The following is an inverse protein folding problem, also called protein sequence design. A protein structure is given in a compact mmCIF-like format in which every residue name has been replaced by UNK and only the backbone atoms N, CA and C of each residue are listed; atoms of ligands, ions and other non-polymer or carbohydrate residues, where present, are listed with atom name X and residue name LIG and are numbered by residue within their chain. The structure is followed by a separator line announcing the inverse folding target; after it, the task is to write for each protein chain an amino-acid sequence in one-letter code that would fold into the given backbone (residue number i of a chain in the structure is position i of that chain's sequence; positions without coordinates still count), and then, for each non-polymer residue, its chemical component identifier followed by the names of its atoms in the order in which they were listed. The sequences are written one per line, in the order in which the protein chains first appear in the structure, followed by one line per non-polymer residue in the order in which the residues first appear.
data_IF_979121122461
#
_entry.id   IF_979121122461
#
_cell.length_a   1.000
_cell.length_b   1.000
_cell.length_c   1.000
_cell.angle_alpha   90.00
_cell.angle_beta   90.00
_cell.angle_gamma   90.00
#
_symmetry.space_group_name_H-M   'P 1'
#
loop_
_entity.id
_entity.type
_entity.pdbx_description
1 polymer ?
#
# COMPACT_ATOMS: atom_id res chain seq x y z
N UNK A 1 -5.09 -79.79 -10.35
CA UNK A 1 -5.36 -78.42 -10.97
C UNK A 1 -5.23 -77.72 -9.38
N UNK A 2 -4.16 -76.82 -9.25
CA UNK A 2 -4.81 -75.32 -8.86
C UNK A 2 -3.67 -74.31 -8.91
N UNK A 3 -3.53 -73.80 -9.93
CA UNK A 3 -2.05 -73.21 -10.73
C UNK A 3 -2.63 -71.59 -9.76
N UNK A 4 -1.56 -71.14 -8.65
CA UNK A 4 -1.86 -69.92 -7.79
C UNK A 4 -1.49 -68.96 -9.20
N UNK A 5 -2.42 -68.05 -8.96
CA UNK A 5 -2.20 -66.80 -9.55
C UNK A 5 -1.65 -65.56 -8.80
N UNK A 6 0.06 -65.11 -9.26
CA UNK A 6 0.71 -64.20 -8.45
C UNK A 6 0.26 -62.99 -9.21
N UNK A 7 -0.81 -61.77 -8.59
CA UNK A 7 -1.49 -61.10 -8.48
C UNK A 7 -0.26 -59.74 -8.46
N UNK A 8 0.39 -59.44 -9.41
CA UNK A 8 1.43 -58.24 -9.59
C UNK A 8 0.93 -57.10 -9.25
N UNK A 9 1.23 -56.34 -8.46
CA UNK A 9 0.54 -55.08 -7.68
C UNK A 9 1.55 -53.87 -8.81
N UNK A 10 1.15 -53.27 -9.01
CA UNK A 10 1.89 -52.18 -10.21
C UNK A 10 1.71 -51.55 -9.60
N UNK A 11 2.66 -50.34 -8.64
CA UNK A 11 2.41 -49.36 -7.95
C UNK A 11 2.60 -47.88 -9.17
N UNK A 12 1.32 -47.03 -8.84
CA UNK A 12 1.67 -45.83 -10.25
C UNK A 12 2.19 -45.25 -9.21
N UNK A 13 3.26 -45.10 -9.50
CA UNK A 13 4.55 -43.19 -8.96
C UNK A 13 4.02 -42.29 -9.93
N UNK A 14 2.76 -41.75 -9.12
CA UNK A 14 2.50 -40.49 -9.76
C UNK A 14 3.63 -39.30 -9.58
N UNK A 15 4.35 -38.96 -10.48
CA UNK A 15 4.89 -37.79 -10.81
C UNK A 15 4.25 -36.60 -10.87
N UNK A 16 3.90 -36.16 -8.90
CA UNK A 16 3.80 -34.92 -8.84
C UNK A 16 4.78 -33.89 -10.02
N UNK A 17 4.55 -33.75 -11.31
CA UNK A 17 5.49 -32.30 -11.55
C UNK A 17 5.41 -31.13 -10.34
N UNK A 18 6.60 -30.76 -9.54
CA UNK A 18 6.35 -29.54 -8.94
C UNK A 18 6.26 -28.53 -10.21
N UNK A 19 5.53 -28.34 -9.96
CA UNK A 19 4.94 -26.31 -10.67
C UNK A 19 6.32 -25.86 -9.65
N UNK A 20 7.28 -25.22 -10.50
CA UNK A 20 8.51 -24.61 -10.18
C UNK A 20 7.56 -23.35 -9.30
N UNK A 21 7.37 -22.92 -8.09
CA UNK A 21 6.71 -21.63 -7.38
C UNK A 21 7.42 -20.46 -8.16
N UNK A 22 6.55 -19.69 -8.71
CA UNK A 22 7.50 -18.62 -9.19
C UNK A 22 8.28 -17.84 -7.86
N UNK A 23 8.90 -17.58 -8.44
CA UNK A 23 10.08 -16.58 -7.19
C UNK A 23 10.39 -15.33 -7.56
N UNK A 24 9.35 -14.52 -7.56
CA UNK A 24 9.44 -13.16 -7.33
C UNK A 24 10.52 -12.32 -6.94
N UNK A 25 11.50 -11.88 -7.48
CA UNK A 25 12.49 -10.60 -7.26
C UNK A 25 11.58 -9.24 -7.44
N UNK A 26 11.61 -8.43 -6.62
CA UNK A 26 10.68 -7.07 -6.20
C UNK A 26 11.91 -5.96 -5.34
N UNK A 27 12.72 -5.82 -6.12
CA UNK A 27 14.43 -4.83 -5.36
C UNK A 27 13.70 -3.62 -4.69
N UNK A 28 13.01 -3.04 -5.07
CA UNK A 28 12.17 -1.73 -4.90
C UNK A 28 10.47 -1.98 -4.22
N UNK A 29 10.32 -3.00 -3.49
CA UNK A 29 8.90 -3.03 -2.84
C UNK A 29 7.53 -2.85 -3.89
N UNK A 30 6.76 -2.54 -3.10
CA UNK A 30 5.47 -2.56 -4.30
C UNK A 30 5.30 -1.08 -5.09
N UNK A 31 4.77 -1.32 -6.50
CA UNK A 31 4.85 0.31 -7.38
C UNK A 31 3.98 0.20 -7.31
N UNK A 32 3.50 1.44 -7.17
CA UNK A 32 1.72 1.63 -7.10
C UNK A 32 0.83 1.14 -8.35
N UNK A 33 0.06 0.78 -8.56
CA UNK A 33 -0.64 0.16 -9.33
C UNK A 33 -1.88 1.13 -9.96
N UNK A 34 -2.24 1.82 -11.36
CA UNK A 34 -2.86 2.60 -11.69
C UNK A 34 -3.86 1.63 -12.71
N UNK A 35 -4.73 1.40 -12.87
CA UNK A 35 -5.81 0.79 -14.19
C UNK A 35 -5.82 1.97 -15.08
N UNK A 36 -5.71 2.06 -16.56
CA UNK A 36 -6.33 2.45 -17.17
C UNK A 36 -7.71 2.82 -17.54
N UNK A 37 -8.78 1.63 -17.49
CA UNK A 37 -9.58 1.07 -17.18
C UNK A 37 -10.55 1.34 -16.04
N UNK A 38 -11.67 1.38 -15.77
CA UNK A 38 -12.61 1.03 -14.16
C UNK A 38 -12.84 2.00 -13.43
N UNK A 39 -12.18 3.60 -13.68
CA UNK A 39 -11.78 4.16 -12.75
C UNK A 39 -12.38 5.17 -13.43
N UNK A 40 -12.73 6.38 -12.15
CA UNK A 40 -13.35 7.85 -12.26
C UNK A 40 -12.75 8.57 -13.47
N UNK A 41 -11.20 8.03 -13.98
CA UNK A 41 -10.77 8.92 -15.30
C UNK A 41 -11.04 8.05 -16.53
N UNK A 42 -11.49 6.58 -16.11
CA UNK A 42 -11.46 6.21 -17.87
C UNK A 42 -12.33 6.52 -18.75
N UNK A 43 -13.20 7.55 -18.67
CA UNK A 43 -13.90 8.01 -19.86
C UNK A 43 -13.07 9.66 -20.19
N UNK A 44 -12.58 10.37 -19.63
CA UNK A 44 -11.58 11.38 -19.87
C UNK A 44 -10.94 11.16 -21.30
N UNK A 45 -11.12 12.21 -22.31
CA UNK A 45 -9.74 12.13 -23.20
C UNK A 45 -8.84 12.04 -23.09
N UNK A 46 -8.04 11.30 -23.61
CA UNK A 46 -6.63 11.11 -23.73
C UNK A 46 -6.19 12.10 -24.91
N UNK A 47 -5.22 12.94 -24.18
CA UNK A 47 -5.08 14.62 -24.60
C UNK A 47 -6.02 15.24 -25.42
N UNK A 48 -5.25 15.31 -26.74
CA UNK A 48 -6.46 15.54 -27.48
C UNK A 48 -7.14 14.82 -28.62
N UNK A 49 -7.12 13.72 -28.65
CA UNK A 49 -7.16 12.92 -29.62
C UNK A 49 -8.50 12.60 -29.40
N UNK A 50 -9.70 11.75 -30.10
CA UNK A 50 -10.93 11.20 -29.75
C UNK A 50 -11.05 10.31 -29.02
N UNK A 51 -9.29 9.46 -28.66
CA UNK A 51 -9.17 8.00 -27.60
C UNK A 51 -10.11 8.77 -26.06
N UNK A 52 -9.82 8.13 -25.48
CA UNK A 52 -10.29 8.01 -23.51
C UNK A 52 -8.95 7.26 -23.15
N UNK A 53 -8.96 7.76 -22.31
CA UNK A 53 -7.70 6.99 -21.32
C UNK A 53 -7.75 5.57 -20.86
N UNK A 54 -9.02 4.83 -21.08
CA UNK A 54 -9.36 3.70 -21.19
C UNK A 54 -9.11 2.82 -22.33
N UNK A 55 -9.03 3.49 -23.19
CA UNK A 55 -9.22 2.97 -24.88
C UNK A 55 -7.62 2.85 -24.72
N UNK A 56 -7.07 4.34 -24.91
CA UNK A 56 -5.26 3.91 -25.37
C UNK A 56 -4.11 4.41 -24.19
N UNK A 57 -4.82 4.66 -22.94
CA UNK A 57 -3.86 5.52 -22.19
C UNK A 57 -3.01 4.75 -21.44
N UNK A 58 -2.09 3.55 -21.82
CA UNK A 58 -1.47 2.40 -21.18
C UNK A 58 -0.02 3.02 -21.02
N UNK A 59 0.89 4.01 -21.80
CA UNK A 59 1.78 4.62 -21.51
C UNK A 59 2.27 5.59 -20.51
N UNK A 60 1.00 6.16 -20.68
CA UNK A 60 0.60 7.53 -19.63
C UNK A 60 0.38 7.07 -18.40
N UNK A 61 -0.88 5.91 -18.22
CA UNK A 61 -0.39 5.15 -17.05
C UNK A 61 0.57 4.73 -15.95
N UNK A 62 1.42 3.97 -17.29
CA UNK A 62 2.94 3.53 -16.78
C UNK A 62 3.24 5.04 -16.31
N UNK A 63 3.48 6.03 -17.00
CA UNK A 63 4.68 7.28 -16.38
C UNK A 63 3.65 7.52 -14.86
N UNK A 64 2.51 7.87 -14.76
CA UNK A 64 1.48 8.02 -13.53
C UNK A 64 2.12 7.17 -12.77
N UNK A 65 1.89 6.05 -12.90
CA UNK A 65 2.32 4.79 -11.77
C UNK A 65 3.92 5.18 -11.17
N UNK A 66 4.80 5.33 -12.20
CA UNK A 66 6.11 5.81 -12.18
C UNK A 66 6.45 6.50 -11.57
N UNK A 67 6.00 7.96 -11.60
CA UNK A 67 5.82 9.26 -10.98
C UNK A 67 5.20 9.24 -9.49
N UNK A 68 4.01 8.71 -9.46
CA UNK A 68 3.54 8.38 -8.05
C UNK A 68 3.95 7.63 -7.27
N UNK A 69 4.76 6.41 -7.54
CA UNK A 69 5.79 5.26 -6.55
C UNK A 69 7.24 6.55 -6.04
N UNK A 70 7.55 7.38 -6.87
CA UNK A 70 8.49 8.02 -6.88
C UNK A 70 7.67 9.73 -5.68
N UNK A 71 6.63 9.28 -5.33
CA UNK A 71 6.02 10.56 -4.48
C UNK A 71 6.48 12.13 -5.75
N UNK A 72 6.39 11.91 -6.90
CA UNK A 72 6.57 12.94 -7.54
C UNK A 72 5.05 13.81 -7.61
N UNK A 73 5.03 15.12 -7.60
CA UNK A 73 4.04 15.66 -8.27
C UNK A 73 3.72 16.53 -9.37
N UNK A 74 2.58 16.33 -10.07
CA UNK A 74 2.55 16.95 -11.45
C UNK A 74 1.22 18.09 -11.29
N UNK A 75 1.31 19.36 -11.59
CA UNK A 75 1.27 20.78 -11.27
C UNK A 75 0.94 20.74 -9.55
N UNK A 76 1.66 20.51 -8.93
CA UNK A 76 1.12 20.08 -7.61
C UNK A 76 0.35 19.07 -6.96
N UNK A 77 -0.39 18.23 -7.68
CA UNK A 77 -1.27 17.41 -7.68
C UNK A 77 -0.46 15.94 -7.58
N UNK A 78 -0.99 14.58 -6.93
CA UNK A 78 -0.71 13.48 -7.03
C UNK A 78 -1.01 12.94 -8.62
N UNK A 79 0.05 12.51 -8.83
CA UNK A 79 0.02 12.29 -10.38
C UNK A 79 -0.82 10.46 -10.68
N UNK A 80 -2.31 10.82 -10.45
CA UNK A 80 -2.70 9.65 -11.36
C UNK A 80 -3.25 10.07 -12.81
N UNK A 81 -3.68 9.10 -13.43
CA UNK A 81 -3.79 8.49 -15.12
C UNK A 81 -4.47 10.11 -14.59
N UNK A 82 -5.86 10.35 -14.03
CA UNK A 82 -6.27 11.50 -14.71
C UNK A 82 -5.96 12.95 -14.63
N UNK A 83 -4.99 12.67 -13.70
CA UNK A 83 -4.47 14.17 -13.01
C UNK A 83 -3.00 14.34 -13.91
N UNK A 84 -2.31 13.09 -14.29
CA UNK A 84 -1.45 13.86 -15.50
C UNK A 84 -1.68 14.02 -16.90
N UNK A 85 -2.81 13.15 -17.46
CA UNK A 85 -3.15 13.50 -18.43
C UNK A 85 -4.06 14.57 -18.58
N UNK A 86 -4.53 14.75 -17.76
CA UNK A 86 -4.54 16.71 -17.45
C UNK A 86 -3.90 17.71 -17.95
N UNK A 87 -2.45 17.23 -17.12
CA UNK A 87 -1.37 18.31 -17.28
C UNK A 87 -1.04 18.07 -18.60
N UNK A 88 -0.14 16.80 -19.11
CA UNK A 88 -0.52 16.80 -20.14
C UNK A 88 -0.74 17.18 -21.14
N UNK A 89 -1.79 17.31 -21.27
CA UNK A 89 -3.18 17.83 -22.33
C UNK A 89 -2.83 19.57 -22.04
N UNK A 90 -2.72 20.20 -21.30
CA UNK A 90 -2.82 21.51 -20.82
C UNK A 90 -1.37 22.23 -20.94
N UNK A 91 -0.09 21.06 -20.86
CA UNK A 91 1.39 21.53 -21.21
C UNK A 91 2.22 21.06 -22.52
N UNK A 92 1.45 20.90 -23.32
CA UNK A 92 2.06 19.87 -24.60
C UNK A 92 3.20 18.94 -24.47
N UNK A 93 2.39 17.83 -23.64
CA UNK A 93 2.99 16.34 -23.02
C UNK A 93 2.53 15.77 -24.25
N UNK A 94 2.05 15.65 -25.27
CA UNK A 94 1.38 14.61 -26.40
C UNK A 94 1.86 15.49 -27.57
N UNK A 95 2.31 14.17 -28.31
CA UNK A 95 2.60 14.52 -29.53
C UNK A 95 1.17 13.46 -30.43
N UNK A 96 0.87 13.60 -31.67
CA UNK A 96 0.01 13.23 -32.55
C UNK A 96 -1.71 13.21 -31.90
N UNK A 97 -1.74 14.05 -30.57
CA UNK A 97 -3.19 14.17 -30.40
C UNK A 97 -2.95 13.32 -28.70
N UNK A 98 -2.05 12.35 -28.61
CA UNK A 98 -2.40 11.09 -27.80
C UNK A 98 -1.26 10.20 -27.41
N UNK A 99 0.18 10.25 -28.54
CA UNK A 99 1.35 10.16 -27.45
C UNK A 99 1.83 10.38 -26.93
N UNK A 100 2.41 10.26 -25.60
CA UNK A 100 2.90 10.99 -24.93
C UNK A 100 4.56 10.72 -24.94
N UNK A 101 4.76 12.51 -24.82
CA UNK A 101 5.73 13.23 -24.87
C UNK A 101 6.64 12.25 -23.51
N UNK A 102 7.42 11.32 -23.35
CA UNK A 102 8.08 10.70 -22.80
C UNK A 102 8.88 11.55 -21.12
N UNK A 103 10.06 12.81 -22.22
CA UNK A 103 10.26 13.44 -21.15
C UNK A 103 9.85 14.82 -20.61
N UNK A 104 8.16 14.81 -20.88
CA UNK A 104 8.00 16.28 -20.84
C UNK A 104 7.01 16.41 -19.16
N UNK A 105 7.32 15.52 -18.69
CA UNK A 105 7.29 15.10 -17.13
C UNK A 105 8.46 15.73 -15.83
N UNK A 106 9.49 15.97 -16.34
CA UNK A 106 11.10 16.01 -16.12
C UNK A 106 11.03 17.59 -15.07
N UNK A 107 10.16 18.44 -15.96
CA UNK A 107 10.18 19.44 -15.07
C UNK A 107 9.19 19.68 -13.98
N UNK A 108 8.31 18.57 -13.43
CA UNK A 108 7.72 18.23 -12.21
C UNK A 108 7.80 17.07 -10.93
N UNK A 109 9.37 17.08 -11.11
CA UNK A 109 10.16 16.17 -10.26
C UNK A 109 11.56 15.66 -10.57
N UNK A 110 12.23 15.02 -9.89
CA UNK A 110 13.27 14.18 -9.69
C UNK A 110 13.31 13.62 -10.81
N UNK A 111 12.85 12.63 -11.14
CA UNK A 111 12.33 11.66 -12.48
C UNK A 111 12.03 12.14 -13.57
N UNK A 112 13.08 11.61 -14.37
CA UNK A 112 13.14 12.03 -15.74
C UNK A 112 13.58 10.80 -16.99
N UNK A 113 13.30 10.98 -17.77
CA UNK A 113 13.82 9.94 -19.13
C UNK A 113 15.04 10.23 -19.42
N UNK A 114 15.69 8.41 -18.91
CA UNK A 114 16.91 7.93 -18.81
C UNK A 114 17.31 8.10 -20.02
N UNK A 115 16.59 7.17 -21.07
CA UNK A 115 16.72 6.48 -22.42
C UNK A 115 15.85 5.82 -23.14
N UNK A 116 15.32 5.98 -23.93
CA UNK A 116 13.75 5.37 -24.82
C UNK A 116 14.89 4.34 -25.92
N UNK A 117 14.31 3.21 -26.18
CA UNK A 117 15.28 2.18 -26.72
C UNK A 117 14.37 1.26 -27.27
N UNK A 118 14.53 1.11 -28.64
CA UNK A 118 13.92 -0.50 -29.58
C UNK A 118 14.47 -1.79 -28.72
N UNK A 119 15.24 -1.87 -27.83
CA UNK A 119 15.73 -2.95 -27.37
C UNK A 119 16.42 -3.16 -26.26
N UNK A 120 16.26 -3.86 -25.03
CA UNK A 120 17.13 -3.94 -23.72
C UNK A 120 17.13 -5.03 -23.49
N UNK A 121 18.42 -6.18 -22.71
CA UNK A 121 18.31 -7.31 -22.40
C UNK A 121 17.89 -7.43 -21.02
N UNK A 122 17.53 -8.92 -21.14
CA UNK A 122 17.19 -9.48 -19.72
C UNK A 122 18.09 -8.73 -18.82
N UNK A 123 19.61 -9.11 -18.55
CA UNK A 123 20.05 -8.77 -17.96
C UNK A 123 20.32 -6.70 -17.48
N UNK A 124 19.81 -5.88 -18.44
CA UNK A 124 20.20 -4.90 -18.45
C UNK A 124 18.41 -4.19 -17.73
N UNK A 125 17.79 -5.17 -18.13
CA UNK A 125 16.21 -4.85 -17.44
C UNK A 125 15.98 -5.38 -15.91
N UNK A 126 17.06 -6.36 -15.56
CA UNK A 126 16.91 -6.70 -13.93
C UNK A 126 17.78 -5.72 -12.96
N UNK A 127 18.99 -5.34 -13.64
CA UNK A 127 20.02 -3.98 -13.28
C UNK A 127 19.24 -2.81 -13.04
N UNK A 128 18.15 -2.37 -14.18
CA UNK A 128 17.47 -1.16 -13.94
C UNK A 128 16.92 -1.34 -12.81
N UNK A 129 16.02 -2.76 -12.66
CA UNK A 129 15.23 -2.70 -11.80
C UNK A 129 15.86 -3.17 -10.39
N UNK A 130 16.81 -3.32 -10.13
CA UNK A 130 17.93 -3.29 -9.03
C UNK A 130 17.94 -1.82 -8.51
N UNK A 131 18.08 -1.06 -9.15
CA UNK A 131 18.33 0.37 -9.25
C UNK A 131 17.06 1.21 -8.59
N UNK A 132 15.75 0.45 -8.88
CA UNK A 132 14.49 0.81 -8.60
C UNK A 132 14.59 2.02 -10.17
N UNK A 133 14.91 2.61 -11.06
CA UNK A 133 14.60 2.92 -11.97
C UNK A 133 13.01 2.52 -13.01
N UNK A 134 12.60 3.00 -12.76
CA UNK A 134 11.12 2.68 -13.32
C UNK A 134 11.82 2.04 -15.17
N UNK A 135 11.07 1.27 -15.77
CA UNK A 135 11.24 0.51 -16.54
C UNK A 135 9.87 0.27 -17.43
N UNK A 136 9.58 0.95 -18.19
CA UNK A 136 8.33 0.85 -18.98
C UNK A 136 8.39 0.02 -20.34
N UNK A 137 7.87 -0.99 -20.37
CA UNK A 137 8.31 -1.91 -21.88
C UNK A 137 6.59 -2.08 -22.98
N UNK A 138 7.38 -1.61 -23.92
CA UNK A 138 5.96 -1.81 -24.93
C UNK A 138 6.09 -3.74 -25.53
N UNK A 139 4.48 -4.17 -25.24
CA UNK A 139 4.50 -5.39 -25.33
C UNK A 139 3.05 -5.91 -26.40
N UNK A 140 2.36 -6.94 -26.42
CA UNK A 140 1.74 -7.39 -27.45
C UNK A 140 1.80 -6.91 -28.59
N UNK A 141 3.09 -6.86 -29.54
CA UNK A 141 3.15 -6.92 -30.47
C UNK A 141 3.31 -5.28 -31.24
N UNK A 142 3.70 -4.44 -29.99
CA UNK A 142 3.31 -2.67 -29.94
C UNK A 142 2.58 -1.88 -29.92
N UNK A 143 1.34 -2.81 -29.50
CA UNK A 143 -0.09 -2.36 -29.06
C UNK A 143 -0.11 -1.61 -27.58
N UNK A 144 0.86 -2.03 -26.78
CA UNK A 144 0.66 -1.67 -25.39
C UNK A 144 1.54 -1.59 -24.71
N UNK A 145 1.41 -0.82 -23.38
CA UNK A 145 2.44 -0.64 -22.65
C UNK A 145 2.29 -1.20 -20.80
N UNK A 146 3.36 -1.00 -20.49
CA UNK A 146 3.23 -1.94 -19.30
C UNK A 146 4.52 -1.59 -18.14
N UNK A 147 4.37 -1.33 -16.74
CA UNK A 147 5.60 -0.74 -16.12
C UNK A 147 6.05 -2.41 -15.54
N UNK A 148 7.60 -2.27 -15.16
CA UNK A 148 8.26 -3.60 -15.43
C UNK A 148 8.37 -3.52 -13.41
N UNK A 149 8.18 -4.15 -12.63
CA UNK A 149 7.61 -4.07 -11.20
C UNK A 149 8.82 -4.73 -10.46
N UNK A 150 9.15 -6.57 -11.02
CA UNK A 150 10.20 -6.94 -10.78
C UNK A 150 10.60 -8.26 -11.92
N UNK A 151 11.18 -9.48 -11.48
CA UNK A 151 11.82 -10.36 -12.03
C UNK A 151 11.75 -12.01 -11.56
N UNK A 152 11.46 -12.98 -12.41
CA UNK A 152 12.07 -14.50 -11.67
C UNK A 152 12.91 -14.54 -11.52
N UNK A 153 13.61 -15.18 -10.65
CA UNK A 153 14.84 -15.45 -10.18
C UNK A 153 15.32 -17.26 -10.68
N UNK A 154 14.10 -17.57 -11.51
CA UNK A 154 14.82 -18.82 -11.76
C UNK A 154 14.55 -19.06 -12.93
N UNK A 155 13.58 -17.90 -13.78
CA UNK A 155 13.39 -17.92 -15.22
C UNK A 155 13.77 -16.64 -15.44
N UNK A 156 15.16 -16.45 -16.50
CA UNK A 156 15.87 -15.09 -16.79
C UNK A 156 15.10 -14.72 -17.95
N UNK A 157 13.94 -14.95 -18.43
CA UNK A 157 13.14 -13.99 -20.03
C UNK A 157 11.79 -13.80 -18.74
N UNK A 158 11.05 -13.89 -17.55
CA UNK A 158 9.71 -13.63 -17.18
C UNK A 158 10.39 -12.49 -16.11
N UNK A 159 9.29 -11.25 -16.52
CA UNK A 159 9.42 -9.97 -16.19
C UNK A 159 8.16 -9.73 -15.39
N UNK A 160 7.88 -9.41 -14.48
CA UNK A 160 6.58 -9.30 -13.30
C UNK A 160 6.32 -7.84 -13.92
N UNK A 161 4.82 -7.54 -13.49
CA UNK A 161 4.34 -6.08 -14.26
C UNK A 161 3.27 -5.50 -13.67
N UNK A 162 3.16 -4.20 -13.68
CA UNK A 162 2.01 -3.48 -13.31
C UNK A 162 1.21 -3.03 -14.74
N UNK A 163 0.32 -3.88 -15.37
CA UNK A 163 -0.26 -3.83 -16.58
C UNK A 163 -1.53 -2.86 -16.05
N UNK A 164 -1.58 -1.83 -17.18
CA UNK A 164 -2.68 -0.96 -16.73
C UNK A 164 -4.21 -1.37 -17.50
N UNK A 165 -3.89 -1.81 -18.62
CA UNK A 165 -5.27 -2.19 -19.42
C UNK A 165 -5.69 -3.64 -19.56
N UNK A 166 -4.41 -4.36 -18.83
CA UNK A 166 -5.34 -6.15 -18.40
C UNK A 166 -4.94 -6.34 -17.64
N UNK A 167 -5.70 -7.81 -16.76
CA UNK A 167 -5.01 -8.75 -15.94
C UNK A 167 -4.15 -9.41 -16.11
N UNK A 168 -3.02 -8.92 -16.24
CA UNK A 168 -1.85 -9.99 -16.85
C UNK A 168 -0.54 -9.32 -15.95
N UNK A 169 -0.28 -10.29 -15.16
CA UNK A 169 0.87 -9.98 -13.87
C UNK A 169 2.24 -10.29 -14.52
N UNK A 170 2.79 -10.88 -15.28
CA UNK A 170 4.25 -11.00 -15.67
C UNK A 170 4.03 -10.99 -17.50
N UNK A 171 5.04 -10.73 -17.81
CA UNK A 171 5.31 -11.23 -19.47
C UNK A 171 6.73 -11.57 -19.63
N UNK A 172 6.85 -12.12 -20.85
CA UNK A 172 8.16 -12.92 -21.26
C UNK A 172 8.78 -11.82 -21.98
N UNK A 173 10.02 -11.52 -21.68
CA UNK A 173 11.51 -10.66 -22.31
C UNK A 173 10.72 -10.66 -23.87
N UNK A 174 10.58 -12.22 -24.84
CA UNK A 174 10.39 -12.01 -26.41
C UNK A 174 9.21 -11.56 -26.89
N UNK A 175 8.60 -11.16 -25.94
CA UNK A 175 7.19 -10.45 -26.27
C UNK A 175 7.33 -8.91 -25.47
N UNK A 176 8.34 -8.21 -25.59
CA UNK A 176 8.87 -7.08 -25.52
C UNK A 176 9.75 -6.34 -26.35
N UNK A 177 9.13 -5.10 -26.75
CA UNK A 177 9.99 -4.47 -28.53
C UNK A 177 10.49 -3.08 -27.74
N UNK A 178 10.05 -2.72 -26.74
CA UNK A 178 10.43 -0.94 -26.78
C UNK A 178 10.28 -0.93 -25.39
N UNK A 179 11.22 0.04 -24.97
CA UNK A 179 11.65 0.52 -23.55
C UNK A 179 11.93 1.94 -23.13
N UNK A 180 11.11 2.44 -22.47
CA UNK A 180 11.74 3.54 -21.64
C UNK A 180 11.83 3.45 -20.27
N UNK A 181 13.00 3.83 -19.99
CA UNK A 181 13.79 4.21 -18.63
C UNK A 181 13.70 5.56 -17.84
N UNK A 182 13.07 5.68 -16.73
CA UNK A 182 13.35 7.20 -16.02
C UNK A 182 14.14 6.84 -14.92
N UNK A 183 14.96 7.86 -14.78
CA UNK A 183 15.89 7.97 -13.17
C UNK A 183 15.50 9.14 -12.44
N UNK A 184 15.96 8.94 -11.33
CA UNK A 184 16.10 10.32 -10.48
C UNK A 184 18.07 10.74 -10.25
N UNK A 185 18.48 10.04 -11.07
CA UNK A 185 20.04 10.19 -10.86
C UNK A 185 19.92 11.57 -12.16
N UNK A 186 21.02 12.71 -11.56
CA UNK A 186 20.95 13.81 -12.75
C UNK A 186 21.49 13.05 -14.08
N UNK A 187 20.93 13.27 -15.13
CA UNK A 187 21.66 13.16 -16.38
C UNK A 187 23.22 13.69 -16.56
N UNK A 188 24.04 13.28 -16.44
CA UNK A 188 25.20 13.31 -16.79
C UNK A 188 24.97 13.60 -18.54
N UNK A 189 25.01 14.56 -19.61
CA UNK A 189 24.93 14.30 -20.84
C UNK A 189 25.59 13.24 -21.69
N UNK A 190 25.17 12.20 -22.48
CA UNK A 190 25.98 11.56 -22.88
C UNK A 190 26.99 12.43 -24.23
N UNK A 191 27.84 11.88 -24.49
CA UNK A 191 28.82 12.17 -25.32
C UNK A 191 30.34 11.10 -25.21
N UNK A 192 30.06 10.38 -26.20
CA UNK A 192 31.57 9.96 -26.96
C UNK A 192 32.35 8.79 -26.56
N UNK A 193 32.18 7.97 -27.40
CA UNK A 193 33.33 6.78 -27.77
C UNK A 193 33.99 5.78 -26.87
N UNK A 194 34.13 4.94 -27.37
CA UNK A 194 34.38 3.27 -27.48
C UNK A 194 36.11 3.36 -27.09
N UNK A 195 36.15 2.46 -25.70
CA UNK A 195 37.75 1.60 -25.48
C UNK A 195 37.49 0.57 -24.83
N UNK A 196 37.70 -0.32 -25.18
CA UNK A 196 37.96 -1.40 -24.10
C UNK A 196 39.04 -1.04 -22.56
N UNK A 197 38.76 -2.13 -21.72
CA UNK A 197 39.89 -1.73 -20.08
C UNK A 197 39.06 -3.02 -19.33
N UNK A 198 39.77 -4.13 -19.12
CA UNK A 198 39.43 -4.85 -17.87
C UNK A 198 38.49 -4.20 -16.86
N UNK A 199 37.80 -4.56 -16.21
CA UNK A 199 37.26 -4.46 -14.64
C UNK A 199 37.22 -5.78 -13.85
N UNK A 200 38.99 -5.73 -13.33
CA UNK A 200 39.23 -6.81 -11.92
C UNK A 200 37.86 -7.04 -10.96
N UNK A 201 37.66 -7.98 -10.75
CA UNK A 201 36.65 -8.68 -9.59
C UNK A 201 37.16 -8.55 -8.74
N UNK A 202 37.19 -7.90 -7.59
CA UNK A 202 36.86 -7.74 -5.87
C UNK A 202 36.50 -6.18 -5.35
N UNK A 203 35.30 -5.96 -5.13
CA UNK A 203 35.02 -4.81 -4.24
C UNK A 203 33.69 -5.24 -3.68
N UNK A 204 33.61 -6.29 -3.32
CA UNK A 204 32.19 -6.99 -2.06
C UNK A 204 32.30 -6.14 -0.88
N UNK A 205 31.87 -5.97 0.02
CA UNK A 205 30.91 -5.42 1.16
C UNK A 205 31.40 -3.86 1.49
N UNK A 206 30.65 -2.93 0.97
CA UNK A 206 29.74 -2.10 1.59
C UNK A 206 27.85 -1.97 1.07
N UNK A 207 27.17 -3.07 0.96
CA UNK A 207 26.33 -2.90 1.06
C UNK A 207 25.49 -1.38 2.23
N UNK A 208 25.48 -0.97 1.12
CA UNK A 208 24.15 0.15 1.54
C UNK A 208 23.49 -0.21 2.24
N UNK A 209 22.63 -0.07 3.54
CA UNK A 209 21.25 -0.33 3.73
C UNK A 209 20.19 -0.55 2.98
N UNK A 210 19.50 -1.61 2.72
CA UNK A 210 19.01 -1.76 1.89
C UNK A 210 17.45 -0.56 2.25
N UNK A 211 17.46 0.13 1.06
CA UNK A 211 16.05 0.82 1.21
C UNK A 211 14.53 0.72 1.67
N UNK A 212 14.38 0.03 2.62
CA UNK A 212 12.87 -0.35 2.77
C UNK A 212 12.08 0.51 2.94
N UNK A 213 11.75 0.09 1.47
CA UNK A 213 10.59 0.81 0.77
C UNK A 213 9.39 1.43 1.58
N UNK A 214 9.62 2.57 1.69
CA UNK A 214 8.08 3.24 2.67
C UNK A 214 6.90 2.82 2.50
N UNK A 215 6.06 2.91 3.20
CA UNK A 215 4.49 3.10 2.78
C UNK A 215 4.08 3.94 1.98
N UNK A 216 3.90 4.00 0.73
CA UNK A 216 2.99 4.92 -0.47
C UNK A 216 1.84 4.58 0.37
N UNK A 217 0.76 6.15 0.50
CA UNK A 217 -0.45 6.20 0.65
C UNK A 217 -0.90 6.09 -0.55
N UNK A 218 -2.12 5.05 -1.43
CA UNK A 218 -2.32 5.23 -2.10
C UNK A 218 -3.45 6.23 -2.62
N UNK A 219 -3.61 6.90 -3.68
CA UNK A 219 -4.50 8.19 -3.70
C UNK A 219 -5.88 7.85 -3.77
N UNK A 220 -7.22 8.11 -2.97
CA UNK A 220 -8.49 7.63 -3.08
C UNK A 220 -9.36 8.18 -4.05
N UNK A 221 -10.10 7.60 -4.94
CA UNK A 221 -11.11 7.58 -6.15
C UNK A 221 -11.98 9.18 -5.01
N UNK A 222 -12.58 8.74 -3.83
CA UNK A 222 -13.01 9.66 -3.55
C UNK A 222 -12.42 11.11 -2.62
N UNK A 223 -11.26 10.94 -2.75
CA UNK A 223 -10.58 12.20 -1.89
C UNK A 223 -10.54 11.10 -0.42
N UNK A 224 -10.60 12.33 0.59
CA UNK A 224 -10.73 12.19 2.10
C UNK A 224 -9.11 12.04 2.76
N UNK A 225 -9.14 11.67 4.20
CA UNK A 225 -8.00 11.49 4.89
C UNK A 225 -6.90 10.55 5.26
N UNK A 226 -6.07 11.08 5.05
CA UNK A 226 -5.15 9.73 5.42
C UNK A 226 -4.84 9.46 6.68
N UNK A 227 -4.13 8.72 7.23
CA UNK A 227 -3.89 8.59 8.48
C UNK A 227 -3.45 7.29 8.47
N UNK A 228 -2.42 7.46 10.05
CA UNK A 228 -1.66 6.20 10.59
C UNK A 228 -1.86 5.63 12.29
N UNK A 229 -1.68 4.14 11.94
CA UNK A 229 -1.89 3.74 13.56
C UNK A 229 -0.49 3.36 13.87
N UNK A 230 0.01 3.59 15.14
CA UNK A 230 1.24 3.80 15.97
C UNK A 230 1.30 2.73 17.42
N UNK A 231 1.63 1.91 17.66
CA UNK A 231 2.46 0.82 18.78
C UNK A 231 3.58 1.23 19.11
N UNK A 232 4.20 1.84 18.90
CA UNK A 232 5.32 2.64 18.57
C UNK A 232 5.97 3.86 19.48
N UNK A 233 6.64 4.61 19.84
CA UNK A 233 7.35 5.78 20.20
C UNK A 233 7.57 6.64 18.61
N UNK A 234 6.57 7.31 18.42
CA UNK A 234 7.02 8.34 17.13
C UNK A 234 6.88 9.65 17.05
N UNK A 235 7.92 10.04 16.70
CA UNK A 235 8.55 11.35 16.94
C UNK A 235 7.80 12.71 16.31
N UNK A 236 7.89 14.13 16.64
CA UNK A 236 7.48 15.08 15.64
C UNK A 236 7.83 14.69 14.62
N UNK A 237 9.29 14.71 14.43
CA UNK A 237 9.62 15.00 12.29
C UNK A 237 9.29 13.82 11.88
N UNK A 238 9.08 12.47 12.27
CA UNK A 238 8.36 11.35 11.61
C UNK A 238 7.11 11.76 11.18
N UNK A 239 6.22 12.51 12.16
CA UNK A 239 4.37 12.49 12.14
C UNK A 239 4.83 13.93 10.95
N UNK A 240 5.91 15.00 11.11
CA UNK A 240 5.91 16.20 9.92
C UNK A 240 6.15 15.36 8.93
N UNK A 241 6.84 14.99 8.54
CA UNK A 241 7.55 14.05 7.38
C UNK A 241 6.15 13.38 6.62
N UNK A 242 5.50 12.78 7.63
CA UNK A 242 3.76 12.40 7.38
C UNK A 242 3.12 12.81 6.63
N UNK A 243 2.88 13.90 7.35
CA UNK A 243 2.05 15.39 6.75
C UNK A 243 2.18 15.62 5.63
N UNK A 244 3.39 15.89 5.31
CA UNK A 244 4.04 16.55 4.25
C UNK A 244 4.34 16.47 3.47
N UNK A 245 4.61 15.02 3.20
CA UNK A 245 5.32 14.22 2.10
C UNK A 245 4.58 12.96 1.69
N UNK A 246 3.53 12.64 2.83
CA UNK A 246 2.67 11.52 2.63
C UNK A 246 1.12 11.81 2.92
N UNK A 247 0.76 13.54 3.07
CA UNK A 247 -0.56 13.60 3.36
C UNK A 247 -0.99 13.18 4.55
N UNK A 248 -0.70 12.03 5.37
CA UNK A 248 -1.27 11.86 6.42
C UNK A 248 -1.78 13.30 7.71
N UNK A 249 -2.87 13.40 7.77
CA UNK A 249 -3.95 14.01 8.63
C UNK A 249 -4.31 13.76 9.66
N UNK A 250 -4.09 12.77 10.20
CA UNK A 250 -4.66 11.89 11.92
C UNK A 250 -3.91 11.19 12.25
N UNK A 251 -3.43 10.77 13.12
CA UNK A 251 -2.65 9.42 14.12
C UNK A 251 -3.46 8.92 14.79
N UNK A 252 -3.41 7.63 14.75
CA UNK A 252 -4.13 6.85 16.34
C UNK A 252 -3.13 6.19 16.83
N UNK A 253 -2.81 5.95 17.94
CA UNK A 253 -1.68 5.33 19.27
C UNK A 253 -2.48 4.44 20.00
N UNK A 254 -1.50 3.44 20.16
CA UNK A 254 -2.21 2.77 21.33
C UNK A 254 -1.59 3.67 22.74
N UNK A 255 -2.82 3.11 23.64
CA UNK A 255 -2.98 3.91 24.61
C UNK A 255 -3.26 2.49 26.19
N UNK A 256 -3.37 1.82 25.84
CA UNK A 256 -3.46 0.39 26.34
C UNK A 256 -3.31 -0.80 26.10
N UNK A 257 -2.33 -1.59 26.51
CA UNK A 257 -2.11 -3.06 26.20
C UNK A 257 -2.98 -4.26 26.81
N UNK A 258 -3.14 -5.47 25.71
CA UNK A 258 -3.82 -6.75 25.85
C UNK A 258 -3.07 -7.13 27.50
N UNK A 259 -2.22 -6.87 27.82
CA UNK A 259 -1.22 -7.85 28.87
C UNK A 259 -2.17 -6.81 30.45
N UNK A 260 -3.03 -5.55 29.73
CA UNK A 260 -3.47 -4.97 31.37
C UNK A 260 -2.89 -3.67 31.64
N UNK A 261 -1.92 -3.22 31.26
CA UNK A 261 -1.16 -2.05 31.49
C UNK A 261 -1.36 -1.18 30.30
N UNK A 262 -0.81 0.24 30.80
CA UNK A 262 -0.59 1.59 30.03
C UNK A 262 0.61 1.28 29.07
N UNK A 263 0.37 1.95 27.63
CA UNK A 263 1.32 1.73 27.08
C UNK A 263 1.80 3.14 26.66
N UNK A 264 3.28 3.07 27.19
CA UNK A 264 4.56 4.38 27.67
C UNK A 264 4.46 5.08 26.81
N UNK A 265 4.39 4.80 25.42
CA UNK A 265 4.44 5.70 23.68
C UNK A 265 3.35 6.73 23.76
N UNK A 266 2.15 6.18 24.57
CA UNK A 266 0.96 7.15 24.34
C UNK A 266 1.22 8.25 24.42
N UNK A 267 1.42 9.24 25.45
CA UNK A 267 2.14 10.28 25.92
C UNK A 267 2.62 10.92 24.98
N UNK A 268 4.51 10.68 25.16
CA UNK A 268 5.16 10.99 24.09
C UNK A 268 4.34 11.15 22.80
N UNK A 269 4.09 9.92 21.79
CA UNK A 269 3.45 9.96 20.51
C UNK A 269 2.26 10.98 20.67
N UNK A 270 1.05 11.50 21.25
CA UNK A 270 0.50 12.58 21.41
C UNK A 270 0.60 13.12 21.49
N UNK A 271 1.91 14.31 22.03
CA UNK A 271 2.72 15.52 22.00
C UNK A 271 3.06 15.42 20.57
N UNK A 272 3.77 14.54 20.28
CA UNK A 272 4.25 14.94 18.67
C UNK A 272 3.28 14.88 17.65
N UNK A 273 2.77 14.10 17.66
CA UNK A 273 1.40 14.41 16.82
C UNK A 273 0.65 15.84 16.79
N UNK A 274 0.71 16.57 17.79
CA UNK A 274 0.38 17.90 18.37
C UNK A 274 0.97 18.94 17.75
N UNK A 275 2.15 18.41 18.01
CA UNK A 275 3.41 19.68 17.73
C UNK A 275 3.45 19.38 15.75
N UNK A 276 3.62 18.78 15.42
CA UNK A 276 3.43 18.64 13.58
C UNK A 276 1.92 18.92 13.37
N UNK A 277 0.73 19.26 14.10
CA UNK A 277 -0.16 19.36 13.63
C UNK A 277 -1.01 18.46 13.24
N UNK A 278 -1.16 17.16 13.26
CA UNK A 278 -1.71 15.76 13.01
C UNK A 278 -2.86 15.22 14.25
N UNK A 279 -3.87 15.25 13.28
CA UNK A 279 -4.97 14.82 14.43
C UNK A 279 -4.77 13.62 15.37
N UNK A 280 -4.81 13.63 16.54
CA UNK A 280 -4.59 12.95 17.37
C UNK A 280 -5.93 11.93 17.81
N UNK A 281 -5.60 10.41 18.22
CA UNK A 281 -6.74 9.58 18.72
C UNK A 281 -5.95 8.32 19.32
N UNK A 282 -6.67 7.79 20.23
CA UNK A 282 -5.93 6.53 20.39
C UNK A 282 -7.10 5.44 20.07
N UNK A 283 -6.32 4.12 20.25
CA UNK A 283 -6.91 2.90 20.53
C UNK A 283 -6.59 2.51 21.92
N UNK A 284 -7.41 1.44 22.26
CA UNK A 284 -7.00 0.41 23.76
C UNK A 284 -7.67 -1.10 23.00
N UNK A 285 -6.21 -1.50 22.93
CA UNK A 285 -5.97 -3.00 23.33
C UNK A 285 -6.85 -4.02 24.54
N UNK A 286 -8.07 -4.50 24.51
CA UNK A 286 -8.47 -5.05 25.90
C UNK A 286 -7.64 -6.05 26.77
N UNK A 287 -7.84 -5.87 27.57
CA UNK A 287 -7.25 -6.96 28.49
C UNK A 287 -8.57 -7.89 29.37
N UNK A 288 -8.64 -8.72 28.71
CA UNK A 288 -9.84 -9.82 28.94
C UNK A 288 -10.04 -10.03 30.28
N UNK A 289 -8.93 -10.11 31.35
CA UNK A 289 -9.03 -10.24 32.31
C UNK A 289 -8.85 -9.37 33.80
N UNK A 290 -8.75 -7.94 33.42
CA UNK A 290 -9.22 -6.86 34.29
C UNK A 290 -10.97 -6.65 34.51
N UNK A 291 -10.78 -5.80 34.84
CA UNK A 291 -12.60 -4.78 34.73
C UNK A 291 -12.87 -3.88 33.55
N UNK A 292 -13.65 -4.19 32.53
CA UNK A 292 -13.79 -3.40 31.50
C UNK A 292 -13.85 -1.89 31.32
N UNK A 293 -14.76 -1.61 32.70
CA UNK A 293 -14.98 0.05 32.98
C UNK A 293 -13.20 0.76 33.32
N UNK A 294 -13.05 -0.33 34.48
CA UNK A 294 -11.64 0.47 34.99
C UNK A 294 -10.73 0.17 33.87
N UNK A 295 -10.11 -0.18 33.52
CA UNK A 295 -9.06 -0.61 32.74
C UNK A 295 -9.39 1.13 31.23
N UNK A 296 -10.35 1.07 30.98
CA UNK A 296 -10.77 2.09 30.25
C UNK A 296 -10.21 3.67 31.16
N UNK A 297 -11.02 4.03 31.94
CA UNK A 297 -10.99 4.71 33.18
C UNK A 297 -9.47 4.91 33.45
N UNK A 298 -8.52 3.77 33.54
CA UNK A 298 -7.24 3.56 34.24
C UNK A 298 -6.75 4.38 33.19
N UNK A 299 -6.57 4.49 31.61
CA UNK A 299 -6.13 4.75 30.50
C UNK A 299 -6.76 6.71 30.26
N UNK A 300 -7.74 6.89 30.33
CA UNK A 300 -8.34 7.77 30.32
C UNK A 300 -7.54 9.05 31.37
N UNK A 301 -7.87 8.63 32.59
CA UNK A 301 -7.30 9.40 33.48
C UNK A 301 -5.93 9.58 33.41
N UNK A 302 -5.04 8.45 32.54
CA UNK A 302 -3.49 8.66 32.12
C UNK A 302 -3.30 9.66 31.26
N UNK A 303 -4.37 10.08 30.17
CA UNK A 303 -4.28 10.76 29.29
C UNK A 303 -3.98 12.03 29.34
N UNK A 304 -5.31 12.44 30.24
CA UNK A 304 -6.12 13.33 30.87
C UNK A 304 -4.93 14.24 31.83
N UNK A 305 -4.03 13.11 32.64
CA UNK A 305 -2.82 13.78 33.65
C UNK A 305 -2.23 14.46 32.61
N UNK A 306 -1.22 13.99 32.43
CA UNK A 306 -0.47 13.90 30.67
C UNK A 306 -0.96 15.68 29.99
N UNK A 307 -2.32 15.82 29.72
CA UNK A 307 -2.55 16.73 28.73
C UNK A 307 -2.36 16.80 27.47
N UNK A 308 -2.79 15.21 27.43
CA UNK A 308 -3.56 14.35 26.09
C UNK A 308 -4.61 14.73 25.87
N UNK A 309 -4.71 15.25 24.47
CA UNK A 309 -6.17 15.92 23.59
C UNK A 309 -6.20 14.71 22.58
N UNK A 310 -7.31 13.81 21.97
CA UNK A 310 -7.78 13.37 21.10
C UNK A 310 -9.07 13.40 20.88
N UNK A 311 -9.42 13.18 19.06
CA UNK A 311 -10.61 13.13 18.97
C UNK A 311 -11.30 11.59 18.82
N UNK A 312 -10.47 10.42 19.46
CA UNK A 312 -11.58 9.54 19.15
C UNK A 312 -10.92 8.31 20.22
N UNK A 313 -11.22 7.72 20.52
CA UNK A 313 -11.04 6.20 21.44
C UNK A 313 -11.66 5.41 21.46
N UNK A 314 -10.66 4.42 20.12
CA UNK A 314 -10.69 3.03 19.88
C UNK A 314 -10.95 1.80 20.19
N UNK A 315 -11.84 1.03 20.75
CA UNK A 315 -11.77 -0.27 21.25
C UNK A 315 -11.31 -1.01 20.51
N UNK A 316 -10.22 -1.57 20.38
CA UNK A 316 -9.48 -2.66 19.78
C UNK A 316 -9.86 -4.02 19.80
N UNK A 317 -10.95 -4.41 18.77
CA UNK A 317 -11.38 -5.51 19.10
C UNK A 317 -11.15 -6.60 17.92
N UNK A 318 -9.92 -7.74 18.68
CA UNK A 318 -9.38 -8.28 17.46
C UNK A 318 -9.34 -10.02 18.39
N UNK A 319 -9.13 -10.89 17.55
CA UNK A 319 -8.72 -12.61 17.89
C UNK A 319 -7.43 -12.69 18.65
N UNK A 320 -7.93 -12.33 20.15
CA UNK A 320 -6.80 -12.33 21.38
C UNK A 320 -7.57 -13.73 21.99
N UNK A 321 -6.70 -13.51 23.58
CA UNK A 321 -7.46 -14.36 24.56
C UNK A 321 -9.33 -13.93 25.18
N UNK A 322 -9.67 -13.97 23.79
CA UNK A 322 -11.13 -13.89 24.13
C UNK A 322 -12.03 -15.03 24.68
N UNK A 323 -12.67 -15.08 25.76
CA UNK A 323 -13.43 -16.14 26.56
C UNK A 323 -14.67 -16.93 25.20
N UNK A 324 -14.73 -18.25 25.30
CA UNK A 324 -15.75 -18.77 24.50
C UNK A 324 -17.12 -18.13 24.66
N UNK A 325 -17.74 -17.45 25.68
CA UNK A 325 -18.41 -16.87 26.06
C UNK A 325 -19.21 -15.51 25.16
N UNK A 326 -19.95 -15.37 24.04
CA UNK A 326 -19.54 -14.44 23.13
C UNK A 326 -20.62 -13.41 23.96
N UNK A 327 -21.72 -14.08 24.47
CA UNK A 327 -22.64 -13.09 25.00
C UNK A 327 -21.68 -12.14 26.35
N UNK A 328 -20.86 -12.89 27.46
CA UNK A 328 -19.83 -12.26 28.33
C UNK A 328 -19.27 -11.16 27.17
N UNK A 329 -18.83 -11.77 26.50
CA UNK A 329 -17.80 -10.72 25.54
C UNK A 329 -18.34 -9.13 25.30
N UNK A 330 -19.63 -9.32 24.38
CA UNK A 330 -20.15 -8.35 24.04
C UNK A 330 -20.71 -7.41 25.32
N UNK A 331 -21.23 -7.96 26.46
CA UNK A 331 -20.94 -7.21 27.47
C UNK A 331 -20.05 -6.51 28.14
N UNK A 332 -19.27 -6.98 27.83
CA UNK A 332 -17.66 -6.79 28.54
C UNK A 332 -17.07 -5.79 27.46
N UNK A 333 -17.32 -5.37 26.20
CA UNK A 333 -16.86 -4.64 25.33
C UNK A 333 -18.19 -3.40 25.32
N UNK A 334 -19.48 -3.70 25.89
CA UNK A 334 -20.50 -2.70 25.93
C UNK A 334 -19.81 -1.73 27.30
N UNK A 335 -19.49 -2.03 28.28
CA UNK A 335 -19.40 -1.80 29.47
C UNK A 335 -17.98 -1.13 29.23
N UNK A 336 -17.01 -0.98 28.64
CA UNK A 336 -15.98 -0.11 28.19
C UNK A 336 -16.35 1.37 27.41
N UNK A 337 -17.24 0.65 26.16
CA UNK A 337 -17.66 1.50 25.59
C UNK A 337 -18.73 3.07 26.34
N UNK A 338 -19.24 2.01 27.16
CA UNK A 338 -20.20 2.82 27.78
C UNK A 338 -19.11 4.22 28.96
N UNK A 339 -17.83 3.07 29.53
CA UNK A 339 -16.95 3.95 30.12
C UNK A 339 -16.15 5.18 29.53
N UNK A 340 -16.39 4.70 28.28
CA UNK A 340 -15.87 6.31 27.30
C UNK A 340 -16.76 7.31 27.21
N UNK A 341 -18.29 6.82 26.75
CA UNK A 341 -19.13 7.64 26.48
C UNK A 341 -19.42 8.20 27.69
N UNK A 342 -19.33 7.78 28.90
CA UNK A 342 -19.93 8.58 30.73
C UNK A 342 -18.24 9.36 31.21
N UNK A 343 -17.40 9.15 30.56
CA UNK A 343 -15.98 10.39 30.40
C UNK A 343 -16.09 11.53 29.44
N UNK A 344 -16.91 11.32 28.60
CA UNK A 344 -17.65 12.34 28.03
C UNK A 344 -16.73 12.57 26.38
N UNK A 345 -16.43 11.29 26.07
CA UNK A 345 -15.07 11.09 25.09
C UNK A 345 -15.51 10.24 24.00
N UNK A 346 -15.78 10.74 22.32
CA UNK A 346 -16.08 9.66 21.54
C UNK A 346 -15.35 8.59 21.38
N UNK A 347 -16.48 7.46 21.42
CA UNK A 347 -16.10 6.24 21.16
C UNK A 347 -16.42 5.27 20.02
N UNK A 348 -15.02 4.99 19.43
CA UNK A 348 -15.57 4.05 18.46
C UNK A 348 -14.85 2.58 18.22
N UNK A 349 -15.34 1.18 17.32
CA UNK A 349 -14.60 0.38 17.71
C UNK A 349 -13.59 -0.68 16.10
N UNK A 350 -12.82 -0.98 16.41
CA UNK A 350 -11.64 -1.46 15.32
C UNK A 350 -12.20 -2.67 15.64
N UNK A 351 -12.46 -3.44 14.86
CA UNK A 351 -12.51 -5.06 14.27
C UNK A 351 -12.94 -4.94 13.01
N UNK A 352 -12.94 -6.56 12.53
CA UNK A 352 -13.20 -7.11 11.50
C UNK A 352 -14.29 -7.96 11.86
N UNK A 353 -14.75 -8.34 10.22
CA UNK A 353 -15.96 -9.60 10.44
C UNK A 353 -15.51 -10.63 11.32
N UNK A 354 -14.07 -10.95 10.64
CA UNK A 354 -13.39 -12.15 10.92
C UNK A 354 -13.25 -12.21 12.73
N UNK A 355 -13.09 -10.88 13.33
CA UNK A 355 -12.93 -10.47 14.75
C UNK A 355 -14.29 -10.70 15.70
N UNK A 356 -15.46 -10.08 15.30
CA UNK A 356 -16.28 -9.48 15.59
C UNK A 356 -17.50 -10.63 15.64
N UNK A 357 -17.42 -11.57 14.80
CA UNK A 357 -18.41 -12.66 14.78
C UNK A 357 -17.93 -13.62 15.61
N UNK A 358 -16.87 -13.77 15.40
CA UNK A 358 -16.72 -15.03 16.70
C UNK A 358 -16.58 -15.19 18.39
N UNK A 359 -16.09 -13.18 18.05
CA UNK A 359 -16.35 -12.96 19.64
C UNK A 359 -17.39 -12.42 20.56
N UNK A 360 -18.42 -12.06 19.85
CA UNK A 360 -19.86 -11.56 20.25
C UNK A 360 -20.92 -12.48 19.73
N UNK A 361 -20.80 -13.10 18.94
CA UNK A 361 -22.02 -14.22 17.42
C UNK A 361 -22.13 -12.77 17.36
N UNK A 362 -21.29 -11.60 16.18
CA UNK A 362 -22.37 -10.73 15.60
C UNK A 362 -23.23 -9.92 16.16
N UNK A 363 -22.91 -9.35 17.33
CA UNK A 363 -24.18 -8.66 17.83
C UNK A 363 -24.23 -7.08 17.31
N UNK A 364 -25.64 -6.60 17.56
CA UNK A 364 -25.98 -5.12 16.97
C UNK A 364 -25.75 -4.66 17.40
N UNK A 365 -25.90 -4.03 18.92
CA UNK A 365 -26.13 -3.45 20.48
C UNK A 365 -24.79 -2.29 20.50
N UNK A 366 -23.80 -2.28 19.16
CA UNK A 366 -22.34 -1.43 19.03
C UNK A 366 -22.93 -0.74 17.58
N UNK A 367 -23.69 -0.95 17.05
CA UNK A 367 -23.84 -0.51 15.70
C UNK A 367 -23.93 1.03 15.29
N UNK A 368 -24.44 1.65 16.56
CA UNK A 368 -24.58 3.10 16.60
C UNK A 368 -22.97 3.88 16.66
N UNK A 369 -22.09 2.55 17.13
CA UNK A 369 -20.67 3.58 16.97
C UNK A 369 -20.00 3.53 15.74
N UNK A 370 -18.75 4.77 15.40
CA UNK A 370 -18.32 4.58 14.58
C UNK A 370 -17.12 3.29 14.03
N UNK A 371 -17.46 2.61 13.08
CA UNK A 371 -16.51 1.60 12.63
C UNK A 371 -15.25 1.60 11.81
N UNK A 372 -14.35 1.54 12.66
CA UNK A 372 -12.72 1.49 11.72
C UNK A 372 -12.79 -0.17 11.50
N UNK A 373 -12.57 -0.72 10.16
CA UNK A 373 -12.12 -1.87 9.83
C UNK A 373 -10.91 -2.05 9.06
N UNK A 374 -10.15 -3.26 9.44
CA UNK A 374 -9.03 -3.60 8.55
C UNK A 374 -9.48 -4.65 7.20
N UNK A 375 -9.16 -4.29 6.16
CA UNK A 375 -9.08 -5.48 5.06
C UNK A 375 -7.71 -4.62 4.55
N UNK A 376 -7.12 -5.85 3.87
CA UNK A 376 -5.81 -6.19 3.46
C UNK A 376 -5.91 -6.21 2.06
N UNK A 377 -5.53 -5.97 0.89
CA UNK A 377 -6.10 -6.53 -0.31
C UNK A 377 -4.70 -6.58 -0.54
N UNK A 378 -4.73 -7.23 -2.11
CA UNK A 378 -3.21 -7.00 -2.88
C UNK A 378 -2.65 -5.55 -2.97
N UNK A 379 -4.05 -4.86 -3.97
CA UNK A 379 -3.97 -3.33 -4.00
C UNK A 379 -4.67 -2.86 -2.73
N UNK A 380 -3.43 -2.39 -2.28
CA UNK A 380 -4.65 -1.53 -0.94
C UNK A 380 -5.16 -0.36 -1.30
N UNK A 381 -6.32 -0.30 -0.93
CA UNK A 381 -7.47 0.11 -1.60
C UNK A 381 -8.14 1.38 -0.46
N UNK A 382 -7.89 2.84 -0.23
CA UNK A 382 -8.37 3.44 0.23
C UNK A 382 -10.09 3.82 0.28
N UNK A 383 -10.72 3.34 0.46
CA UNK A 383 -12.17 3.19 -0.35
C UNK A 383 -13.03 2.06 0.46
N UNK A 384 -14.13 2.24 0.41
CA UNK A 384 -15.41 0.96 1.35
C UNK A 384 -16.08 0.32 0.35
N UNK A 385 -15.31 -0.02 -0.86
CA UNK A 385 -16.36 -0.73 -1.83
C UNK A 385 -15.71 -2.35 -1.78
N UNK A 386 -14.84 -2.66 -0.61
CA UNK A 386 -14.91 -4.04 -0.79
C UNK A 386 -15.98 -4.35 0.76
N UNK A 387 -16.06 -3.24 1.60
CA UNK A 387 -16.94 -3.45 2.68
C UNK A 387 -17.78 -4.19 2.59
N UNK A 388 -18.12 -5.21 3.53
CA UNK A 388 -19.68 -6.36 3.41
C UNK A 388 -20.04 -5.93 5.17
N UNK A 389 -21.72 -5.51 5.08
CA UNK A 389 -21.68 -5.35 6.72
C UNK A 389 -21.84 -6.45 7.30
N UNK A 390 -21.62 -6.23 8.51
CA UNK A 390 -21.65 -7.28 9.67
C UNK A 390 -21.93 -6.52 10.69
N UNK A 391 -22.11 -6.81 11.96
CA UNK A 391 -22.53 -6.35 13.38
C UNK A 391 -23.66 -5.61 13.47
N UNK A 392 -24.29 -5.27 12.31
CA UNK A 392 -25.29 -4.57 12.41
C UNK A 392 -24.83 -3.08 11.22
N UNK A 393 -23.61 -2.74 11.45
CA UNK A 393 -22.81 -1.39 10.76
C UNK A 393 -23.29 -2.02 9.34
N UNK A 394 -24.04 -0.78 8.79
CA UNK A 394 -23.94 -0.61 6.76
C UNK A 394 -22.98 0.29 6.74
N UNK A 395 -21.96 1.03 7.00
CA UNK A 395 -21.29 1.34 6.34
C UNK A 395 -20.10 1.87 7.62
N UNK A 396 -18.89 1.92 6.98
CA UNK A 396 -17.34 2.15 7.74
C UNK A 396 -17.36 3.77 8.19
N UNK A 397 -16.65 4.06 9.48
CA UNK A 397 -16.10 5.45 9.43
C UNK A 397 -14.53 5.63 9.01
N UNK A 398 -13.77 4.83 9.07
CA UNK A 398 -12.23 4.39 8.96
C UNK A 398 -12.16 2.70 8.47
N UNK A 399 -11.39 2.92 7.40
CA UNK A 399 -10.39 1.33 7.09
C UNK A 399 -8.92 1.57 7.32
N UNK A 400 -8.34 0.62 7.63
CA UNK A 400 -7.06 0.32 7.59
C UNK A 400 -6.62 -0.77 6.77
N UNK A 401 -5.70 -0.01 5.93
CA UNK A 401 -5.96 -0.60 4.11
C UNK A 401 -4.64 -1.59 3.91
N UNK A 402 -3.80 -0.78 4.70
CA UNK A 402 -2.27 -1.58 4.53
C UNK A 402 -1.68 -1.84 6.17
N UNK A 403 -1.49 -2.91 6.33
CA UNK A 403 -0.50 -3.40 7.37
C UNK A 403 1.00 -2.74 7.94
N UNK A 404 1.26 -3.39 8.42
CA UNK A 404 2.77 -2.64 9.27
C UNK A 404 3.89 -2.77 8.30
N UNK A 405 3.62 -1.31 7.72
CA UNK A 405 4.97 -0.76 6.49
C UNK A 405 6.07 0.51 7.49
N UNK A 406 7.01 0.43 6.88
CA UNK A 406 7.69 1.29 7.01
C UNK A 406 7.51 2.88 6.94
N UNK A 407 7.72 4.12 7.37
CA UNK A 407 7.01 5.41 6.81
C UNK A 407 7.54 6.42 7.44
N UNK A 408 8.94 7.37 6.69
CA UNK A 408 9.50 8.43 7.51
C UNK A 408 9.89 7.99 8.48
N UNK A 409 10.40 6.77 8.54
CA UNK A 409 11.63 6.11 9.53
C UNK A 409 10.90 5.63 10.75
N UNK A 410 9.13 5.63 10.68
CA UNK A 410 8.34 5.16 11.80
C UNK A 410 7.92 3.39 11.30
N UNK A 411 7.82 2.96 11.76
CA UNK A 411 6.64 1.62 11.70
C UNK A 411 5.14 1.58 11.95
N UNK A 412 4.05 2.10 10.61
CA UNK A 412 3.58 2.45 11.13
C UNK A 412 2.23 0.94 9.96
N UNK A 413 0.77 1.23 11.12
CA UNK A 413 -0.29 0.89 9.48
C UNK A 413 -1.04 1.41 9.28
N UNK A 414 -1.13 1.83 8.33
CA UNK A 414 -1.75 2.71 7.29
C UNK A 414 -3.56 3.06 7.21
N UNK A 415 -3.86 4.08 7.45
CA UNK A 415 -5.51 4.07 7.33
C UNK A 415 -5.63 5.12 6.14
N UNK A 416 -7.08 5.12 6.25
CA UNK A 416 -8.05 6.20 5.51
C UNK A 416 -9.34 6.27 5.89
N UNK A 417 -10.22 7.49 5.60
CA UNK A 417 -11.28 7.66 5.79
C UNK A 417 -12.09 8.80 5.08
N UNK A 418 -13.16 9.10 4.55
CA UNK A 418 -14.22 10.06 3.31
C UNK A 418 -13.48 11.37 3.61
#
# INVERSE_FOLDING_TARGET
MAMVRAATVAAAIALAAAVAAASPVKPCGDWVLYKQCGESWSGHALGTSSNTICSAGCAMSSVAMSLATYHEKVGGQRPTPGTLNAWLTDNGGYDDGDLIIWNSVASQGKLHMASDSASMSPADIKAATHRCEPVIANVRDGSHWVLITGYDSDDASTFYVNDPGFDQSSYDHSGMSHFVVYSNATATTQSGTAAGGDVDVDAAAQASPALIAEAAMVGSPDGGHYGVDVSTPTSESEFACMKKDHDVSFAVARCYTENGDIDSAAVGTGKAAAAAGVSFSVYHFPCQHQDAAAQVRTSLDHLKANGISFTHYWLDIERSDWPSNTTRNAEFIMAMADAVTAAGHTVGVYTSVYSWTPITSDTHELAALPLWYPHYENTPEPNFNDFSAFGGWSSPYAKQYKGTSPLCGASVDVNWRP
#
